data_IF_795115985009
#
_entry.id   IF_795115985009
#
_cell.length_a   1.000
_cell.length_b   1.000
_cell.length_c   1.000
_cell.angle_alpha   90.00
_cell.angle_beta   90.00
_cell.angle_gamma   90.00
#
_symmetry.space_group_name_H-M   'P 1'
#
loop_
_entity.id
_entity.type
_entity.pdbx_description
1 polymer ?
#
# COMPACT_ATOMS: atom_id res chain seq x y z
N UNK A 1 -26.03 31.13 -5.59
CA UNK A 1 -24.87 31.06 -5.90
C UNK A 1 -24.00 29.48 -5.63
N UNK A 2 -24.16 28.67 -6.52
CA UNK A 2 -23.61 27.62 -6.46
C UNK A 2 -22.22 27.74 -6.69
N UNK A 3 -21.26 27.58 -5.36
CA UNK A 3 -19.92 27.28 -5.90
C UNK A 3 -19.53 26.50 -6.64
N UNK A 4 -18.90 25.97 -8.01
CA UNK A 4 -18.50 24.63 -8.42
C UNK A 4 -17.54 24.36 -7.03
N UNK A 5 -18.06 22.97 -6.48
CA UNK A 5 -16.68 22.84 -5.76
C UNK A 5 -15.66 21.66 -6.81
N UNK A 6 -14.51 22.68 -6.45
CA UNK A 6 -13.27 22.16 -6.90
C UNK A 6 -12.46 21.05 -6.61
N UNK A 7 -13.45 20.01 -8.11
CA UNK A 7 -12.67 18.58 -7.51
C UNK A 7 -11.24 18.52 -8.05
N UNK A 8 -10.28 18.00 -6.76
CA UNK A 8 -8.81 18.03 -6.67
C UNK A 8 -8.86 16.18 -6.99
N UNK A 9 -7.37 16.37 -7.92
CA UNK A 9 -7.38 14.76 -8.32
C UNK A 9 -7.46 13.55 -7.06
N UNK A 10 -6.91 13.93 -6.15
CA UNK A 10 -6.43 13.26 -4.80
C UNK A 10 -8.21 12.84 -4.17
N UNK A 11 -9.28 13.86 -4.78
CA UNK A 11 -10.44 13.32 -4.15
C UNK A 11 -11.15 12.19 -5.09
N UNK A 12 -10.74 12.31 -6.27
CA UNK A 12 -11.22 11.01 -7.65
C UNK A 12 -10.67 9.83 -7.45
N UNK A 13 -9.16 9.64 -6.92
CA UNK A 13 -8.09 8.33 -7.37
C UNK A 13 -8.91 7.30 -7.16
N UNK A 14 -9.08 6.95 -7.75
CA UNK A 14 -9.62 5.01 -7.13
C UNK A 14 -8.68 4.43 -6.40
N UNK A 15 -8.51 3.91 -5.57
CA UNK A 15 -7.99 2.92 -4.50
C UNK A 15 -8.27 1.88 -4.89
N UNK A 16 -7.15 0.51 -4.97
CA UNK A 16 -7.62 -0.99 -5.02
C UNK A 16 -7.08 -1.10 -3.26
N UNK A 17 -8.52 -2.42 -2.93
CA UNK A 17 -8.55 -2.74 -1.87
C UNK A 17 -8.71 -4.55 -1.80
N UNK A 18 -7.78 -5.40 -1.18
CA UNK A 18 -8.45 -6.88 -1.68
C UNK A 18 -9.27 -7.04 -0.69
N UNK A 19 -9.96 -8.09 -0.79
CA UNK A 19 -11.28 -9.14 0.17
C UNK A 19 -11.10 -8.99 1.77
N UNK A 20 -9.79 -9.76 1.71
CA UNK A 20 -9.17 -9.99 2.99
C UNK A 20 -7.78 -9.77 3.51
N UNK A 21 -7.05 -9.55 4.25
CA UNK A 21 -5.55 -9.38 4.49
C UNK A 21 -5.09 -10.85 4.44
N UNK A 22 -6.32 -11.92 4.78
CA UNK A 22 -5.17 -13.27 4.51
C UNK A 22 -5.08 -13.45 3.01
N UNK A 23 -5.56 -12.67 2.10
CA UNK A 23 -5.01 -12.74 0.66
C UNK A 23 -3.55 -12.38 0.52
N UNK A 24 -3.13 -11.87 1.54
CA UNK A 24 -1.84 -11.18 1.13
C UNK A 24 -0.44 -12.09 1.29
N UNK A 25 -0.20 -12.90 0.05
CA UNK A 25 0.78 -14.14 0.15
C UNK A 25 2.27 -13.42 -0.48
N UNK A 26 2.53 -12.35 -0.57
CA UNK A 26 3.65 -11.91 -0.69
C UNK A 26 4.69 -12.00 0.35
N UNK A 27 6.31 -11.97 0.14
CA UNK A 27 7.04 -12.40 1.13
C UNK A 27 7.47 -12.17 1.79
N UNK A 28 7.50 -12.26 3.01
CA UNK A 28 8.49 -11.45 4.24
C UNK A 28 9.64 -10.86 4.25
N UNK A 29 10.56 -11.48 3.52
CA UNK A 29 11.86 -10.72 3.03
C UNK A 29 12.02 -10.86 1.67
N UNK A 30 13.38 -10.27 1.27
CA UNK A 30 13.90 -10.64 -0.15
C UNK A 30 13.34 -9.62 -1.08
N UNK A 31 13.65 -9.92 -2.44
CA UNK A 31 13.48 -9.27 -3.12
C UNK A 31 12.63 -9.16 -4.34
N UNK A 32 11.45 -8.34 -4.10
CA UNK A 32 10.13 -7.88 -5.23
C UNK A 32 10.38 -7.14 -6.47
N UNK A 33 10.13 -7.58 -7.45
CA UNK A 33 9.61 -6.68 -8.67
C UNK A 33 8.19 -6.25 -8.46
N UNK A 34 8.41 -5.26 -8.61
CA UNK A 34 7.17 -3.88 -8.83
C UNK A 34 7.02 -3.76 -10.10
N UNK A 35 5.61 -3.65 -10.69
CA UNK A 35 5.40 -3.31 -12.03
C UNK A 35 5.65 -1.73 -12.06
N UNK A 36 6.29 -1.07 -13.21
CA UNK A 36 6.28 -0.13 -13.54
C UNK A 36 5.11 1.21 -12.91
N UNK A 37 4.23 0.42 -13.43
CA UNK A 37 2.46 1.04 -13.49
C UNK A 37 2.55 1.45 -11.95
N UNK A 38 3.49 0.26 -11.20
CA UNK A 38 3.19 0.88 -9.58
C UNK A 38 4.49 1.19 -8.84
N UNK A 39 5.38 1.65 -9.23
CA UNK A 39 6.76 2.19 -8.92
C UNK A 39 7.70 2.30 -10.36
N UNK A 40 7.33 3.68 -10.54
CA UNK A 40 8.54 4.02 -11.67
C UNK A 40 9.80 4.72 -11.17
N UNK A 41 10.96 3.75 -10.66
CA UNK A 41 12.76 4.38 -10.42
C UNK A 41 13.53 3.60 -11.75
N UNK A 42 14.33 4.75 -11.42
CA UNK A 42 15.57 4.28 -12.04
C UNK A 42 16.29 3.38 -11.72
N UNK A 43 16.28 2.18 -12.54
CA UNK A 43 17.07 0.65 -12.71
C UNK A 43 16.23 -0.56 -12.58
N UNK A 44 14.46 0.07 -12.45
CA UNK A 44 13.85 -0.75 -12.68
C UNK A 44 12.93 -0.59 -11.10
N UNK A 45 11.63 -1.35 -11.44
CA UNK A 45 10.82 -1.73 -9.83
C UNK A 45 11.51 -2.55 -9.17
N UNK A 46 12.54 -2.89 -9.13
CA UNK A 46 13.43 -4.08 -7.73
C UNK A 46 13.19 -3.94 -6.38
N UNK A 47 12.82 -4.12 -5.67
CA UNK A 47 12.94 -3.35 -4.19
C UNK A 47 13.31 -4.87 -3.41
N UNK A 48 15.04 -4.53 -2.87
CA UNK A 48 14.86 -5.44 -1.43
C UNK A 48 14.17 -5.25 -0.21
N UNK A 49 13.35 -6.14 0.22
CA UNK A 49 12.12 -5.80 1.18
C UNK A 49 13.41 -5.74 2.46
N UNK A 50 14.72 -6.63 2.38
CA UNK A 50 15.31 -6.28 3.81
C UNK A 50 16.31 -5.33 3.94
N UNK A 51 16.25 -4.37 2.96
CA UNK A 51 16.97 -3.63 3.24
C UNK A 51 16.09 -2.18 3.52
N UNK A 52 17.14 -1.44 4.49
CA UNK A 52 16.08 -0.77 5.68
C UNK A 52 15.58 0.68 4.17
N UNK A 53 14.35 0.73 4.62
CA UNK A 53 13.24 1.40 4.07
C UNK A 53 12.83 0.77 3.10
N UNK A 54 13.14 -0.49 2.26
CA UNK A 54 12.35 -1.37 1.33
C UNK A 54 11.34 -1.84 1.49
N UNK A 55 10.65 -2.02 2.58
CA UNK A 55 9.15 -2.40 2.80
C UNK A 55 8.86 -1.13 2.82
N UNK A 56 9.14 0.05 3.28
CA UNK A 56 8.21 1.21 3.22
C UNK A 56 7.94 1.73 1.85
N UNK A 57 9.04 1.74 0.89
CA UNK A 57 9.21 1.93 -0.37
C UNK A 57 8.00 1.20 -1.45
N UNK A 58 8.15 -0.26 -0.96
CA UNK A 58 7.12 -1.00 -1.81
C UNK A 58 5.76 -0.83 -1.08
N UNK A 59 5.22 -1.47 -0.19
CA UNK A 59 3.99 -0.81 0.29
C UNK A 59 3.27 0.17 0.15
N UNK A 60 4.09 1.22 -0.07
CA UNK A 60 3.84 2.54 -0.21
C UNK A 60 3.31 2.74 -1.53
N UNK A 61 4.44 2.29 -2.22
CA UNK A 61 4.16 1.81 -3.87
C UNK A 61 2.21 1.59 -4.27
N UNK A 62 2.69 -0.18 -3.69
CA UNK A 62 1.45 -0.83 -4.03
C UNK A 62 0.18 -0.94 -3.49
N UNK A 63 0.20 -0.09 -2.13
CA UNK A 63 -0.98 0.57 -1.36
C UNK A 63 -1.51 1.78 -2.29
N UNK A 64 -0.92 2.54 -2.50
CA UNK A 64 -0.60 3.68 -3.55
C UNK A 64 -1.07 3.70 -5.00
N UNK A 65 -0.44 3.07 -5.37
CA UNK A 65 -0.28 2.61 -7.20
C UNK A 65 -1.19 0.47 -7.80
N UNK A 66 -0.75 0.04 -7.16
CA UNK A 66 -0.96 -1.60 -7.30
C UNK A 66 -2.57 -1.57 -7.47
N UNK A 67 -2.89 -2.45 -8.15
CA UNK A 67 -4.33 -3.22 -8.36
C UNK A 67 -4.31 -4.50 -7.33
N UNK A 68 -5.40 -5.14 -7.08
CA UNK A 68 -5.63 -6.27 -6.53
C UNK A 68 -4.76 -7.42 -6.41
N UNK A 69 -4.40 -7.71 -7.60
CA UNK A 69 -3.21 -8.50 -7.80
C UNK A 69 -1.59 -8.44 -7.52
N UNK A 70 -1.72 -7.17 -7.73
CA UNK A 70 -0.43 -6.56 -7.05
C UNK A 70 -0.03 -6.44 -5.25
N UNK A 71 -1.64 -6.13 -4.87
CA UNK A 71 -1.35 -6.24 -3.59
C UNK A 71 -1.07 -7.94 -2.96
N UNK A 72 -1.72 -8.82 -3.44
CA UNK A 72 -1.93 -10.00 -3.11
C UNK A 72 -0.39 -10.63 -3.30
N UNK A 73 -0.16 -10.40 -4.63
CA UNK A 73 1.87 -10.69 -4.71
C UNK A 73 2.68 -10.20 -4.26
N UNK A 74 2.83 -9.07 -3.51
CA UNK A 74 3.72 -7.85 -2.67
C UNK A 74 3.69 -7.63 -1.74
N UNK A 75 2.39 -8.37 -0.69
CA UNK A 75 2.30 -7.34 0.06
C UNK A 75 2.45 -8.71 1.19
N UNK A 76 2.47 -8.56 2.00
CA UNK A 76 2.57 -9.93 3.59
C UNK A 76 1.86 -9.32 4.52
N UNK A 77 0.60 -10.01 4.85
CA UNK A 77 0.05 -9.59 6.12
C UNK A 77 0.52 -9.03 7.19
N UNK A 78 1.06 -9.93 8.16
CA UNK A 78 2.25 -9.84 9.35
C UNK A 78 2.66 -8.55 9.07
N UNK A 79 3.73 -8.70 7.75
CA UNK A 79 4.53 -7.76 7.57
C UNK A 79 3.55 -6.20 7.50
N UNK A 80 2.65 -6.32 6.70
CA UNK A 80 2.14 -5.19 6.46
C UNK A 80 1.27 -4.32 7.51
N UNK A 81 1.19 -5.11 8.31
CA UNK A 81 0.29 -4.71 10.03
C UNK A 81 1.36 -3.87 10.76
N UNK A 82 2.81 -4.61 10.75
CA UNK A 82 3.33 -4.10 11.77
C UNK A 82 4.37 -3.14 11.08
N UNK A 83 4.04 -2.37 9.54
CA UNK A 83 4.96 -1.54 8.95
C UNK A 83 3.47 -0.46 8.45
N UNK A 84 2.38 -0.80 8.70
CA UNK A 84 1.13 0.75 8.51
C UNK A 84 1.56 1.81 9.27
N UNK A 85 1.37 1.75 10.81
CA UNK A 85 1.48 2.87 11.13
C UNK A 85 2.62 3.90 10.85
N UNK A 86 3.83 3.10 10.27
CA UNK A 86 5.35 4.12 9.40
C UNK A 86 5.08 4.41 8.18
N UNK A 87 3.96 3.72 7.21
CA UNK A 87 3.76 3.69 5.97
C UNK A 87 3.18 5.54 5.95
N UNK A 88 3.84 6.30 5.07
CA UNK A 88 3.33 7.80 4.57
C UNK A 88 2.82 7.92 3.18
N UNK A 89 1.14 7.48 3.52
CA UNK A 89 0.32 6.63 2.51
C UNK A 89 -0.64 8.13 2.19
N UNK A 90 -1.13 8.27 1.08
CA UNK A 90 -2.33 9.10 0.85
C UNK A 90 -3.46 8.96 1.86
N UNK A 91 -4.03 9.75 2.06
CA UNK A 91 -5.06 9.72 3.06
C UNK A 91 -6.40 8.80 3.09
N UNK A 92 -6.97 9.37 1.84
CA UNK A 92 -8.05 8.17 1.44
C UNK A 92 -7.86 6.38 1.05
N UNK A 93 -6.29 6.48 0.36
CA UNK A 93 -5.75 5.28 0.43
C UNK A 93 -5.97 4.67 2.12
N UNK A 94 -4.89 4.98 2.73
CA UNK A 94 -5.17 4.71 4.84
C UNK A 94 -6.51 4.51 4.74
N UNK A 95 -7.18 5.42 4.55
CA UNK A 95 -8.64 5.25 5.51
C UNK A 95 -9.80 4.44 4.79
N UNK A 96 -9.51 4.06 3.79
CA UNK A 96 -10.29 2.99 2.47
C UNK A 96 -9.86 1.55 3.10
N UNK A 97 -8.23 1.57 3.52
CA UNK A 97 -7.44 -0.06 3.85
C UNK A 97 -7.81 -0.21 5.70
N UNK A 98 -7.86 0.94 6.04
CA UNK A 98 -8.36 0.87 7.77
C UNK A 98 -10.14 0.57 7.83
N UNK A 99 -10.97 1.22 6.76
CA UNK A 99 -12.28 0.78 6.87
C UNK A 99 -12.96 -0.09 6.55
N UNK A 100 -11.84 -1.15 6.10
CA UNK A 100 -11.90 -2.47 5.33
C UNK A 100 -11.25 -3.17 6.23
N UNK A 101 -10.38 -2.97 6.85
CA UNK A 101 -9.53 -3.60 7.57
C UNK A 101 -8.96 -3.22 9.28
N UNK A 102 -10.04 -3.58 9.96
CA UNK A 102 -9.94 -2.81 11.09
C UNK A 102 -8.59 -3.35 11.97
N UNK A 103 -7.68 -4.09 11.85
CA UNK A 103 -6.53 -4.94 12.51
C UNK A 103 -5.48 -3.47 12.13
N UNK A 104 -5.02 -3.35 10.88
CA UNK A 104 -4.51 -1.89 10.96
C UNK A 104 -4.82 -0.69 11.22
N UNK A 105 -5.87 -0.91 11.89
CA UNK A 105 -5.70 0.30 12.83
C UNK A 105 -5.90 0.20 14.58
N UNK A 106 -5.49 -0.78 15.26
CA UNK A 106 -4.88 -1.21 16.19
C UNK A 106 -3.43 -0.73 16.16
N UNK A 107 -3.04 0.21 17.58
CA UNK A 107 -1.80 0.67 17.47
C UNK A 107 -1.06 -1.41 17.89
N UNK A 108 -0.12 -1.50 17.19
CA UNK A 108 0.73 -3.00 17.62
C UNK A 108 0.79 -2.49 19.14
N UNK A 109 0.12 -3.01 19.85
CA UNK A 109 0.26 -3.61 21.36
C UNK A 109 1.56 -4.50 21.97
N UNK A 110 2.73 -3.83 22.37
CA UNK A 110 3.60 -4.19 22.52
C UNK A 110 3.74 -5.14 23.80
#
# INVERSE_FOLDING_TARGET
>A
MGGEARVFFRDVKPYAVPESLDDLKGPDGGVVELPHTVLWAPGGGRVDLDEEGGVGLAYRAVVAEGTVADQVAILNRDRLIAAWPLLLLPRRARAMWEERFPDLRAEVSA
#
